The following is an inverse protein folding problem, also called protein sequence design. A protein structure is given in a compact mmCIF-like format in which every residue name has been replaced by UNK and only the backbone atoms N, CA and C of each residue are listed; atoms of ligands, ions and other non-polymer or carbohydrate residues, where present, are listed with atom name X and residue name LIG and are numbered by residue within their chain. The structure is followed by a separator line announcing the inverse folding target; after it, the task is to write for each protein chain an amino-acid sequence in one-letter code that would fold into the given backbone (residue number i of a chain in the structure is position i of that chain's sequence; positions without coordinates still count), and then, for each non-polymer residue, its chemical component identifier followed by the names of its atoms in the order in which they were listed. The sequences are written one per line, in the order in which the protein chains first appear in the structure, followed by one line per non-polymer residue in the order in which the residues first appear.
data_IF_418952522788
#
_entry.id   IF_418952522788
#
_cell.length_a   1.000
_cell.length_b   1.000
_cell.length_c   1.000
_cell.angle_alpha   90.00
_cell.angle_beta   90.00
_cell.angle_gamma   90.00
#
_symmetry.space_group_name_H-M   'P 1'
#
loop_
_entity.id
_entity.type
_entity.pdbx_description
1 polymer ?
#
# COMPACT_ATOMS: atom_id res chain seq x y z
N UNK A 1 -43.95 27.50 -10.49
CA UNK A 1 -42.91 26.48 -10.62
C UNK A 1 -42.85 24.87 -11.04
N UNK A 2 -41.95 24.20 -11.95
CA UNK A 2 -41.84 23.27 -11.86
C UNK A 2 -41.14 23.04 -10.84
N UNK A 3 -41.36 21.68 -10.57
CA UNK A 3 -40.77 20.49 -9.44
C UNK A 3 -39.24 20.48 -9.16
N UNK A 4 -39.03 21.24 -8.85
CA UNK A 4 -37.31 20.89 -8.77
C UNK A 4 -36.87 19.40 -8.38
N UNK A 5 -36.64 18.65 -9.10
CA UNK A 5 -36.45 17.17 -8.88
C UNK A 5 -35.24 16.69 -7.95
N UNK A 6 -35.49 16.91 -6.71
CA UNK A 6 -34.62 16.46 -5.71
C UNK A 6 -34.27 14.69 -6.10
N UNK A 7 -33.09 14.63 -6.40
CA UNK A 7 -32.56 13.13 -6.70
C UNK A 7 -32.69 12.59 -5.23
N UNK A 8 -33.14 11.22 -4.93
CA UNK A 8 -33.03 10.59 -3.88
C UNK A 8 -31.84 10.30 -3.57
N UNK A 9 -30.86 9.96 -2.76
CA UNK A 9 -29.95 9.48 -1.95
C UNK A 9 -29.95 8.19 -2.69
N UNK A 10 -30.99 7.23 -2.36
CA UNK A 10 -30.85 6.15 -3.17
C UNK A 10 -30.89 5.81 -4.71
N UNK A 11 -31.31 7.00 -5.50
CA UNK A 11 -31.34 7.00 -7.04
C UNK A 11 -29.93 7.96 -7.30
N UNK A 12 -29.80 8.28 -6.20
CA UNK A 12 -28.26 9.06 -6.74
C UNK A 12 -26.68 7.83 -6.57
N UNK A 13 -26.68 7.10 -5.31
CA UNK A 13 -26.09 5.54 -5.42
C UNK A 13 -26.37 4.48 -6.28
N UNK A 14 -27.18 4.46 -6.86
CA UNK A 14 -27.69 3.64 -8.13
C UNK A 14 -27.11 4.04 -9.35
N UNK A 15 -27.00 5.43 -9.52
CA UNK A 15 -26.03 6.29 -10.81
C UNK A 15 -24.57 5.87 -10.27
N UNK A 16 -24.18 6.35 -9.30
CA UNK A 16 -22.54 5.45 -9.22
C UNK A 16 -22.51 3.96 -8.55
N UNK A 17 -23.30 3.67 -9.11
CA UNK A 17 -23.11 2.07 -9.13
C UNK A 17 -21.55 1.29 -9.29
N UNK A 18 -21.02 1.56 -10.68
CA UNK A 18 -19.51 0.97 -11.00
C UNK A 18 -18.62 1.86 -10.56
N UNK A 19 -18.83 3.02 -9.54
CA UNK A 19 -17.68 3.88 -8.63
C UNK A 19 -17.71 3.11 -7.05
N UNK A 20 -19.02 2.56 -6.94
CA UNK A 20 -19.27 2.06 -6.27
C UNK A 20 -18.83 0.65 -5.65
N UNK A 21 -19.05 -0.18 -6.69
CA UNK A 21 -18.23 -1.33 -7.11
C UNK A 21 -16.58 -1.39 -6.72
N UNK A 22 -16.39 -0.21 -7.57
CA UNK A 22 -14.41 -0.58 -7.66
C UNK A 22 -14.18 0.34 -6.24
N UNK A 23 -14.71 1.12 -5.65
CA UNK A 23 -14.83 1.59 -4.55
C UNK A 23 -14.71 0.59 -3.34
N UNK A 24 -15.60 -0.49 -3.48
CA UNK A 24 -15.84 -1.56 -2.48
C UNK A 24 -14.71 -2.84 -2.82
N UNK A 25 -13.96 -2.76 -4.01
CA UNK A 25 -12.78 -3.65 -4.37
C UNK A 25 -11.63 -2.88 -3.41
N UNK A 26 -11.38 -2.12 -3.76
CA UNK A 26 -10.73 -1.47 -2.75
C UNK A 26 -10.56 -1.71 -1.31
N UNK A 27 -11.76 -1.27 -0.74
CA UNK A 27 -11.35 -0.86 0.54
C UNK A 27 -12.03 -2.20 1.26
N UNK A 28 -12.87 -3.07 0.72
CA UNK A 28 -13.23 -3.76 1.16
C UNK A 28 -12.61 -5.38 1.09
N UNK A 29 -11.96 -5.61 -0.23
CA UNK A 29 -11.34 -6.81 -0.93
C UNK A 29 -10.07 -6.56 -0.71
N UNK A 30 -9.40 -5.41 -0.86
CA UNK A 30 -8.42 -5.25 -1.16
C UNK A 30 -7.70 -4.78 -0.02
N UNK A 31 -8.95 -4.37 1.43
CA UNK A 31 -8.17 -3.95 2.46
C UNK A 31 -7.38 -2.45 2.58
N UNK A 32 -7.30 -1.40 1.28
CA UNK A 32 -6.65 -0.41 1.69
C UNK A 32 -7.46 0.98 2.09
N UNK A 33 -6.56 1.65 2.49
CA UNK A 33 -7.09 2.71 3.87
C UNK A 33 -8.27 3.79 3.21
N UNK A 34 -9.80 3.74 4.13
CA UNK A 34 -10.85 4.18 3.44
C UNK A 34 -11.11 5.33 2.52
N UNK A 35 -10.14 6.01 3.45
CA UNK A 35 -9.39 7.66 3.10
C UNK A 35 -9.05 8.04 1.89
N UNK A 36 -7.96 7.12 1.97
CA UNK A 36 -6.50 7.25 0.48
C UNK A 36 -7.41 6.79 -0.35
N UNK A 37 -8.45 5.19 -0.45
CA UNK A 37 -8.96 4.56 -1.83
C UNK A 37 -10.36 5.99 -2.05
N UNK A 38 -10.61 6.79 -1.19
CA UNK A 38 -11.58 8.21 -1.36
C UNK A 38 -10.67 8.94 -2.37
N UNK A 39 -9.78 9.24 -1.91
CA UNK A 39 -9.15 10.31 -2.73
C UNK A 39 -8.30 9.64 -3.95
N UNK A 40 -8.24 8.28 -4.29
CA UNK A 40 -8.01 7.85 -5.28
C UNK A 40 -9.20 7.65 -6.10
N UNK A 41 -10.31 7.41 -5.68
CA UNK A 41 -11.58 7.64 -6.14
C UNK A 41 -12.13 9.11 -7.22
N UNK A 42 -11.59 10.18 -6.13
CA UNK A 42 -11.55 11.11 -6.41
C UNK A 42 -11.20 11.53 -7.60
N UNK A 43 -9.97 11.10 -7.72
CA UNK A 43 -8.93 11.18 -8.77
C UNK A 43 -9.12 10.80 -10.37
N UNK A 44 -10.17 9.47 -10.12
CA UNK A 44 -10.04 8.28 -11.24
C UNK A 44 -11.42 9.46 -12.25
N UNK A 45 -12.72 9.61 -11.00
CA UNK A 45 -13.62 10.22 -11.56
C UNK A 45 -13.91 11.46 -11.76
N UNK A 46 -12.39 12.40 -11.66
CA UNK A 46 -11.55 13.55 -12.17
C UNK A 46 -11.35 13.62 -13.69
N UNK A 47 -10.45 12.59 -14.25
CA UNK A 47 -10.16 12.35 -15.17
C UNK A 47 -10.91 11.64 -16.06
N UNK A 48 -11.99 10.98 -15.85
CA UNK A 48 -13.10 10.49 -16.70
C UNK A 48 -13.50 11.55 -17.35
N UNK A 49 -14.11 12.78 -16.17
CA UNK A 49 -14.81 14.36 -16.66
C UNK A 49 -13.42 14.81 -17.72
N UNK A 50 -12.49 14.90 -17.50
CA UNK A 50 -11.45 15.66 -18.18
C UNK A 50 -11.08 15.03 -19.08
N UNK A 51 -11.18 13.69 -19.71
CA UNK A 51 -10.47 12.96 -20.73
C UNK A 51 -11.58 11.75 -21.57
N UNK A 52 -13.08 12.18 -20.83
CA UNK A 52 -14.13 11.61 -21.43
C UNK A 52 -14.13 9.99 -21.35
N UNK A 53 -13.12 9.10 -20.90
CA UNK A 53 -12.79 7.98 -20.63
C UNK A 53 -13.14 7.51 -19.66
N UNK A 54 -14.05 5.99 -19.55
CA UNK A 54 -14.51 5.75 -18.49
C UNK A 54 -13.49 4.31 -17.92
N UNK A 55 -12.71 5.22 -17.00
CA UNK A 55 -11.28 5.00 -16.35
C UNK A 55 -11.95 3.89 -15.59
N UNK A 56 -12.97 4.54 -14.75
CA UNK A 56 -13.41 3.31 -13.74
C UNK A 56 -13.95 1.98 -14.21
N UNK A 57 -14.75 2.30 -15.09
CA UNK A 57 -15.36 0.92 -15.62
C UNK A 57 -13.75 0.31 -16.15
N UNK A 58 -13.09 0.52 -17.32
CA UNK A 58 -11.98 -0.03 -17.47
C UNK A 58 -10.82 -0.76 -16.13
N UNK A 59 -10.70 0.20 -15.44
CA UNK A 59 -10.15 -0.64 -13.82
C UNK A 59 -10.67 -1.70 -13.40
N UNK A 60 -11.75 -2.10 -13.27
CA UNK A 60 -12.85 -2.70 -12.48
C UNK A 60 -12.66 -4.57 -14.12
N UNK A 61 -12.41 -4.30 -15.13
CA UNK A 61 -11.91 -5.30 -16.09
C UNK A 61 -10.73 -5.60 -15.73
N UNK A 62 -9.92 -5.21 -15.09
CA UNK A 62 -8.59 -5.60 -14.36
C UNK A 62 -8.18 -6.84 -13.41
N UNK A 63 -7.24 -7.70 -13.58
CA UNK A 63 -7.39 -8.27 -12.35
C UNK A 63 -6.79 -7.98 -10.84
N UNK A 64 -7.48 -8.20 -9.97
CA UNK A 64 -7.02 -7.87 -8.80
C UNK A 64 -5.65 -7.24 -8.53
N UNK A 65 -4.80 -8.01 -8.33
CA UNK A 65 -3.55 -7.11 -8.27
C UNK A 65 -3.03 -6.09 -9.17
N UNK A 66 -3.30 -5.99 -10.35
CA UNK A 66 -3.55 -4.62 -10.99
C UNK A 66 -4.02 -3.67 -10.75
N UNK A 67 -5.33 -3.94 -10.26
CA UNK A 67 -5.81 -2.97 -9.26
C UNK A 67 -5.91 -2.23 -8.34
N UNK A 68 -4.54 -3.30 -7.90
CA UNK A 68 -3.76 -2.81 -6.52
C UNK A 68 -2.49 -2.02 -6.98
N UNK A 69 -2.08 -2.65 -8.23
CA UNK A 69 -0.96 -1.56 -8.60
C UNK A 69 -1.41 -0.50 -9.19
N UNK A 70 -2.58 -0.03 -10.06
CA UNK A 70 -2.45 1.17 -10.08
C UNK A 70 -2.97 1.96 -9.45
N UNK A 71 -3.55 1.40 -8.10
CA UNK A 71 -4.09 2.21 -6.63
C UNK A 71 -2.90 2.72 -6.43
N UNK A 72 -1.78 2.32 -6.64
CA UNK A 72 -0.39 2.97 -6.06
C UNK A 72 -0.11 3.33 -7.04
N UNK A 73 -0.07 3.38 -8.42
CA UNK A 73 0.42 4.96 -9.58
C UNK A 73 -0.53 5.69 -8.93
N UNK A 74 -2.09 5.80 -8.39
CA UNK A 74 -3.08 6.88 -8.66
C UNK A 74 -2.37 7.37 -7.15
N UNK A 75 -2.02 6.89 -6.01
CA UNK A 75 -1.35 7.31 -5.10
C UNK A 75 0.14 8.27 -5.82
N UNK A 76 0.73 7.72 -6.65
CA UNK A 76 1.75 8.46 -7.25
C UNK A 76 1.61 9.63 -7.67
N UNK A 77 0.37 9.93 -8.44
CA UNK A 77 -0.40 10.51 -9.51
C UNK A 77 -0.39 12.13 -8.30
N UNK A 78 -1.38 11.64 -7.27
CA UNK A 78 -1.68 12.58 -6.17
C UNK A 78 -0.75 13.09 -5.16
N UNK A 79 0.49 12.63 -5.40
CA UNK A 79 1.85 13.07 -4.54
C UNK A 79 2.34 14.13 -5.11
N UNK A 80 2.39 13.58 -6.70
CA UNK A 80 3.00 14.71 -7.49
C UNK A 80 1.76 16.15 -7.76
N UNK A 81 0.78 16.25 -7.87
CA UNK A 81 -0.61 17.02 -8.39
C UNK A 81 -0.12 18.27 -6.46
N UNK A 82 -0.14 17.37 -5.35
CA UNK A 82 0.36 18.10 -3.87
C UNK A 82 1.54 18.20 -3.04
N UNK A 83 2.70 17.98 -3.90
CA UNK A 83 3.85 18.13 -3.90
C UNK A 83 4.55 19.03 -4.32
N UNK A 84 4.97 20.27 -4.38
CA UNK A 84 5.34 21.13 -5.35
C UNK A 84 7.03 21.37 -5.68
N UNK A 85 7.85 20.38 -4.92
CA UNK A 85 9.15 20.41 -5.37
C UNK A 85 9.74 18.78 -5.43
N UNK A 86 10.07 17.85 -6.38
CA UNK A 86 11.37 17.21 -7.00
C UNK A 86 10.76 15.98 -6.81
N UNK A 87 9.78 15.57 -6.35
CA UNK A 87 8.64 14.17 -6.75
C UNK A 87 9.02 12.90 -8.26
N UNK A 88 8.46 14.43 -8.87
CA UNK A 88 8.06 14.43 -10.41
C UNK A 88 9.01 14.67 -11.33
N UNK A 89 10.25 14.48 -10.96
CA UNK A 89 11.46 15.11 -11.77
C UNK A 89 12.29 13.65 -11.57
N UNK A 90 12.26 12.50 -11.29
CA UNK A 90 13.47 11.04 -10.79
C UNK A 90 12.66 10.68 -11.98
N UNK A 91 13.45 10.00 -12.72
CA UNK A 91 12.62 8.55 -13.97
C UNK A 91 12.47 7.01 -12.96
N UNK A 92 12.43 7.50 -11.86
CA UNK A 92 11.92 6.37 -11.46
C UNK A 92 10.28 6.74 -10.79
N UNK A 93 9.89 7.59 -11.21
CA UNK A 93 8.24 7.41 -10.79
C UNK A 93 7.65 7.40 -12.46
N UNK A 94 7.40 6.11 -12.56
CA UNK A 94 6.24 5.85 -13.79
C UNK A 94 4.88 5.65 -13.22
N UNK A 95 4.16 5.59 -14.74
CA UNK A 95 2.59 5.11 -14.12
C UNK A 95 2.12 4.72 -15.17
N UNK A 96 2.95 3.69 -15.56
CA UNK A 96 2.47 2.25 -17.00
C UNK A 96 1.02 1.97 -16.87
N UNK A 97 0.61 1.53 -15.75
CA UNK A 97 -0.84 1.07 -15.54
C UNK A 97 -1.82 2.18 -15.72
N UNK A 98 -1.70 3.01 -15.29
CA UNK A 98 -2.50 4.91 -15.83
C UNK A 98 -2.32 4.89 -17.26
N UNK A 99 -1.04 4.92 -18.09
CA UNK A 99 -0.86 5.37 -18.91
C UNK A 99 -1.92 3.89 -19.83
N UNK A 100 -1.62 2.86 -19.63
CA UNK A 100 -2.50 1.98 -20.38
C UNK A 100 -4.09 2.30 -20.38
N UNK A 101 -4.78 2.43 -19.50
CA UNK A 101 -6.14 2.75 -18.86
C UNK A 101 -6.54 3.97 -19.28
N UNK A 102 -5.62 4.98 -19.92
CA UNK A 102 -6.16 6.34 -20.17
C UNK A 102 -5.38 6.96 -21.51
N UNK A 103 -5.37 5.64 -22.32
CA UNK A 103 -4.62 5.60 -24.18
C UNK A 103 -3.52 6.47 -24.23
N UNK A 104 -2.69 6.61 -23.10
CA UNK A 104 -1.39 7.22 -22.79
C UNK A 104 -1.38 8.14 -23.29
N UNK A 105 -2.61 9.28 -23.14
CA UNK A 105 -2.92 10.83 -23.35
C UNK A 105 -1.95 11.49 -21.67
N UNK A 106 -1.80 10.47 -21.08
CA UNK A 106 -1.43 11.42 -19.20
C UNK A 106 -0.44 10.63 -18.75
N UNK A 107 0.32 11.68 -18.53
CA UNK A 107 2.25 11.89 -17.54
C UNK A 107 1.84 12.44 -16.46
N UNK A 108 2.88 11.66 -15.76
CA UNK A 108 3.02 12.01 -14.98
C UNK A 108 3.46 13.82 -14.69
N UNK A 109 4.39 14.07 -15.62
CA UNK A 109 4.31 15.86 -16.21
C UNK A 109 2.92 16.27 -16.73
N UNK A 110 1.77 15.72 -17.12
CA UNK A 110 0.72 16.10 -17.41
C UNK A 110 0.38 16.83 -15.72
N UNK A 111 -0.16 15.77 -14.79
CA UNK A 111 -0.29 16.29 -13.43
C UNK A 111 0.76 17.77 -12.90
N UNK A 112 1.84 17.46 -13.26
CA UNK A 112 2.82 18.78 -12.61
C UNK A 112 2.63 19.61 -13.99
N UNK A 113 2.32 19.84 -14.53
CA UNK A 113 1.93 21.10 -15.43
C UNK A 113 0.57 21.94 -15.15
N UNK A 114 -0.25 20.82 -15.12
CA UNK A 114 -1.88 21.30 -14.68
C UNK A 114 -2.36 20.75 -13.05
N UNK A 115 -1.27 20.85 -12.23
CA UNK A 115 -1.42 20.87 -10.94
C UNK A 115 -2.81 21.69 -10.73
N UNK A 116 -2.46 23.07 -10.51
CA UNK A 116 -3.81 23.70 -9.70
C UNK A 116 -5.42 23.39 -10.39
N UNK A 117 -5.17 22.83 -11.42
CA UNK A 117 -6.48 22.39 -11.71
C UNK A 117 -6.61 20.94 -11.27
N UNK A 118 -5.54 20.13 -11.43
CA UNK A 118 -5.95 19.26 -10.76
C UNK A 118 -6.33 18.77 -9.26
N UNK A 119 -5.83 19.44 -8.35
CA UNK A 119 -5.73 20.26 -6.92
C UNK A 119 -7.17 20.75 -6.45
N UNK A 120 -7.83 21.04 -7.42
CA UNK A 120 -9.18 22.30 -7.12
C UNK A 120 -10.21 20.79 -7.86
N UNK A 121 -10.00 20.00 -8.94
CA UNK A 121 -11.18 19.09 -9.88
C UNK A 121 -11.20 17.90 -8.90
N UNK A 122 -9.90 17.22 -8.07
CA UNK A 122 -9.88 16.36 -7.17
C UNK A 122 -10.61 16.88 -5.49
N UNK A 123 -10.61 17.60 -5.50
CA UNK A 123 -11.01 17.93 -3.90
C UNK A 123 -12.63 18.08 -4.36
N UNK A 124 -13.04 18.56 -5.26
CA UNK A 124 -14.21 18.84 -5.95
C UNK A 124 -14.90 17.77 -6.02
N UNK A 125 -14.50 16.70 -7.02
CA UNK A 125 -15.06 15.29 -6.99
C UNK A 125 -15.19 14.28 -5.41
N UNK A 126 -13.88 14.92 -4.89
CA UNK A 126 -14.40 14.52 -3.15
C UNK A 126 -15.17 14.66 -2.66
N UNK A 127 -15.49 16.27 -2.74
CA UNK A 127 -16.71 16.57 -1.74
C UNK A 127 -17.82 16.51 -2.28
N UNK A 128 -18.31 16.62 -3.30
CA UNK A 128 -19.58 16.41 -4.06
C UNK A 128 -20.01 15.43 -4.57
N UNK A 129 -19.42 14.56 -4.85
CA UNK A 129 -19.55 12.87 -5.30
C UNK A 129 -18.99 11.61 -4.29
N UNK A 130 -17.74 11.70 -4.55
CA UNK A 130 -17.06 10.45 -3.52
C UNK A 130 -17.74 9.98 -1.83
N UNK A 131 -17.91 11.56 -1.14
CA UNK A 131 -18.48 11.58 0.12
C UNK A 131 -19.63 11.04 -0.26
N UNK A 132 -20.57 11.46 -0.75
CA UNK A 132 -22.01 11.08 -0.75
C UNK A 132 -22.42 10.05 -1.42
N UNK A 133 -21.80 9.43 -2.54
CA UNK A 133 -21.48 8.22 -3.21
C UNK A 133 -21.35 6.78 -2.34
N UNK A 134 -20.15 7.05 -1.34
CA UNK A 134 -19.37 6.00 -1.19
C UNK A 134 -19.53 5.61 0.17
N UNK A 135 -20.13 7.15 1.24
CA UNK A 135 -19.86 6.96 2.58
C UNK A 135 -20.41 5.67 3.13
N UNK A 136 -21.38 5.07 3.01
CA UNK A 136 -21.78 3.83 3.72
C UNK A 136 -21.00 2.77 3.43
N UNK A 137 -20.16 2.77 2.00
CA UNK A 137 -19.24 1.61 2.34
C UNK A 137 -17.80 2.04 2.86
N UNK A 138 -17.63 3.78 3.04
CA UNK A 138 -16.07 3.78 3.99
C UNK A 138 -16.81 3.36 5.42
N UNK A 139 -17.94 4.08 6.33
CA UNK A 139 -17.99 3.62 7.58
C UNK A 139 -17.73 1.96 7.31
N UNK A 140 -18.47 1.03 6.35
CA UNK A 140 -18.01 -0.08 6.58
C UNK A 140 -16.98 -0.43 6.83
N UNK A 141 -16.11 -0.67 5.72
CA UNK A 141 -14.47 -0.19 5.81
C UNK A 141 -14.20 -0.25 6.79
N UNK A 142 -14.21 1.57 7.39
CA UNK A 142 -13.48 1.59 8.95
C UNK A 142 -13.84 0.84 10.16
N UNK A 143 -15.45 0.62 10.29
CA UNK A 143 -15.93 -0.47 11.61
C UNK A 143 -14.92 -1.61 11.10
N UNK A 144 -15.58 -2.30 9.92
CA UNK A 144 -14.32 -3.74 9.97
C UNK A 144 -13.36 -3.41 10.00
N UNK A 145 -12.16 -2.71 10.05
CA UNK A 145 -10.53 -2.08 10.26
C UNK A 145 -10.64 -2.07 11.68
N UNK A 146 -11.58 -1.07 12.18
CA UNK A 146 -11.71 -1.30 13.88
C UNK A 146 -11.81 -2.44 14.43
N UNK A 147 -12.76 -3.20 14.25
CA UNK A 147 -12.90 -4.49 14.57
C UNK A 147 -11.76 -5.91 14.31
N UNK A 148 -11.31 -5.77 13.74
CA UNK A 148 -9.89 -6.38 13.27
C UNK A 148 -9.04 -6.13 14.28
N UNK A 149 -8.57 -4.28 14.21
CA UNK A 149 -7.16 -3.97 15.11
C UNK A 149 -8.09 -4.75 16.65
N UNK A 150 -8.89 -5.00 17.11
CA UNK A 150 -9.38 -4.68 18.03
C UNK A 150 -9.18 -6.22 18.29
N UNK A 151 -9.39 -7.38 17.61
CA UNK A 151 -9.23 -8.89 17.65
C UNK A 151 -7.75 -8.63 17.57
N UNK A 152 -6.78 -8.72 16.38
CA UNK A 152 -5.26 -8.72 16.48
C UNK A 152 -4.85 -8.52 17.94
N UNK A 153 -5.18 -6.83 18.50
CA UNK A 153 -4.68 -6.66 19.96
C UNK A 153 -4.67 -7.67 21.04
N UNK A 154 -6.07 -8.75 20.76
CA UNK A 154 -6.66 -9.24 21.88
C UNK A 154 -5.81 -10.37 21.76
N UNK A 155 -5.48 -10.92 20.06
CA UNK A 155 -4.45 -12.04 20.22
C UNK A 155 -3.01 -11.80 20.67
N UNK A 156 -2.39 -10.92 20.64
CA UNK A 156 -1.45 -10.40 21.27
C UNK A 156 -1.10 -10.19 22.51
N UNK A 157 -2.24 -10.17 23.43
CA UNK A 157 -1.93 -10.28 25.09
C UNK A 157 -2.19 -11.89 25.16
N UNK A 158 -2.86 -12.46 24.49
CA UNK A 158 -2.58 -14.27 24.56
C UNK A 158 -1.83 -14.96 24.74
N UNK A 159 -0.73 -14.31 23.61
CA UNK A 159 0.60 -15.50 23.22
C UNK A 159 1.32 -14.82 24.44
N UNK A 160 1.47 -16.21 25.46
CA UNK A 160 2.04 -16.08 26.71
C UNK A 160 3.75 -15.82 26.29
N UNK A 161 4.91 -15.72 26.67
CA UNK A 161 6.10 -16.34 26.33
C UNK A 161 6.54 -17.30 26.81
N UNK A 162 6.38 -18.60 26.50
CA UNK A 162 6.98 -19.58 26.83
C UNK A 162 8.87 -19.17 26.74
N UNK A 163 8.60 -18.66 28.06
CA UNK A 163 10.36 -18.97 28.71
C UNK A 163 11.10 -20.26 28.97
N UNK A 164 11.74 -20.90 27.80
CA UNK A 164 12.40 -22.35 27.57
C UNK A 164 13.78 -21.93 28.14
N UNK A 165 14.00 -21.25 29.82
CA UNK A 165 15.19 -21.50 30.03
C UNK A 165 15.69 -22.85 30.11
N UNK A 166 17.01 -23.05 29.28
CA UNK A 166 17.85 -23.98 28.89
C UNK A 166 18.81 -23.77 29.54
N UNK A 167 19.42 -23.80 30.90
CA UNK A 167 20.43 -23.47 31.46
C UNK A 167 21.41 -24.57 31.06
N UNK A 168 22.37 -24.01 29.72
CA UNK A 168 23.35 -25.21 29.60
C UNK A 168 24.52 -24.35 30.78
N UNK A 169 25.28 -25.74 31.85
CA UNK A 169 26.36 -25.89 32.39
C UNK A 169 27.24 -25.80 32.03
N UNK A 170 28.58 -25.48 31.75
CA UNK A 170 29.99 -25.89 31.14
C UNK A 170 30.75 -25.00 29.84
N UNK A 171 31.50 -24.12 30.30
CA UNK A 171 32.92 -24.18 30.37
C UNK A 171 33.87 -23.31 29.81
N UNK A 172 34.39 -22.94 31.17
CA UNK A 172 35.31 -22.10 31.95
C UNK A 172 36.81 -22.87 30.61
N UNK A 173 37.29 -21.33 30.15
CA UNK A 173 38.62 -21.86 30.07
C UNK A 173 39.45 -20.02 29.12
N UNK A 174 40.13 -19.41 29.36
CA UNK A 174 40.67 -18.52 28.93
C UNK A 174 41.71 -19.24 27.84
N UNK A 175 42.13 -18.23 26.89
CA UNK A 175 43.50 -18.29 26.65
C UNK A 175 43.82 -17.17 25.13
N UNK A 176 44.53 -16.26 25.34
CA UNK A 176 45.50 -15.51 24.92
C UNK A 176 46.60 -16.16 24.02
N UNK A 177 46.50 -15.66 22.84
CA UNK A 177 47.58 -16.40 22.21
C UNK A 177 48.11 -15.76 20.64
N UNK A 178 48.78 -14.84 20.81
CA UNK A 178 49.57 -13.77 19.02
C UNK A 178 50.26 -15.01 18.58
N UNK A 179 50.50 -14.94 17.14
CA UNK A 179 51.49 -14.59 16.60
C UNK A 179 51.12 -15.62 15.31
N UNK A 180 51.12 -15.28 14.35
CA UNK A 180 51.96 -14.48 12.92
C UNK A 180 51.33 -15.96 11.60
N UNK A 181 51.00 -15.16 10.80
CA UNK A 181 50.64 -15.33 9.09
C UNK A 181 50.74 -16.67 8.24
N UNK A 182 49.64 -16.93 8.06
CA UNK A 182 49.87 -17.36 6.56
C UNK A 182 48.62 -17.14 5.67
N UNK A 183 48.22 -16.41 4.34
CA UNK A 183 47.84 -15.60 3.69
C UNK A 183 46.71 -16.19 2.83
N UNK A 184 45.94 -16.37 2.67
CA UNK A 184 44.78 -17.19 2.30
C UNK A 184 43.83 -15.87 2.00
N UNK A 185 43.81 -14.93 0.21
CA UNK A 185 43.23 -13.61 -0.13
C UNK A 185 41.87 -14.34 0.08
N UNK A 186 40.62 -13.68 1.31
CA UNK A 186 39.17 -13.74 1.19
C UNK A 186 39.04 -12.58 0.71
N UNK A 187 37.47 -11.95 0.48
CA UNK A 187 37.35 -10.82 0.46
C UNK A 187 36.69 -10.39 1.73
N UNK A 188 37.58 -9.85 2.33
CA UNK A 188 37.46 -9.60 3.70
C UNK A 188 36.42 -8.02 3.40
N UNK A 189 35.25 -7.98 3.90
CA UNK A 189 34.22 -7.08 4.32
C UNK A 189 32.56 -7.65 4.27
N UNK A 190 32.61 -9.04 4.38
CA UNK A 190 31.52 -9.76 4.76
C UNK A 190 30.84 -9.13 5.79
N UNK A 191 30.29 -8.64 6.03
CA UNK A 191 29.09 -7.89 7.33
C UNK A 191 28.76 -9.28 7.96
N UNK A 192 28.71 -9.68 9.07
CA UNK A 192 27.88 -11.08 9.77
C UNK A 192 26.37 -10.73 9.49
N UNK A 193 25.48 -11.75 9.10
CA UNK A 193 24.46 -11.82 9.33
C UNK A 193 23.71 -11.27 9.94
N UNK A 194 24.15 -11.31 11.25
CA UNK A 194 23.22 -10.70 12.26
C UNK A 194 23.39 -9.11 12.57
N UNK A 195 24.28 -8.75 12.08
CA UNK A 195 24.93 -7.44 11.62
C UNK A 195 24.43 -6.46 10.95
N UNK A 196 23.77 -7.06 9.75
CA UNK A 196 22.88 -7.09 8.44
C UNK A 196 21.31 -6.96 8.37
N UNK A 197 20.90 -8.23 9.48
CA UNK A 197 19.74 -8.49 9.56
C UNK A 197 18.90 -6.97 9.80
N UNK A 198 17.65 -6.75 9.38
CA UNK A 198 16.47 -6.13 10.28
C UNK A 198 15.15 -6.48 10.72
N UNK A 199 14.34 -6.26 11.42
CA UNK A 199 13.37 -6.86 12.21
C UNK A 199 12.62 -6.31 11.62
N UNK A 200 11.50 -6.31 10.99
CA UNK A 200 10.27 -5.38 10.25
C UNK A 200 9.16 -5.77 11.34
N UNK A 201 8.30 -4.55 11.48
CA UNK A 201 7.20 -5.29 12.18
C UNK A 201 6.02 -4.48 11.20
N UNK A 202 4.71 -4.98 10.79
CA UNK A 202 3.78 -5.10 10.04
C UNK A 202 3.20 -3.61 10.75
N UNK A 203 2.72 -2.66 10.66
CA UNK A 203 1.75 -1.53 11.31
C UNK A 203 0.65 -1.40 10.06
N UNK A 204 0.55 -2.28 8.81
CA UNK A 204 -0.81 -2.15 8.09
C UNK A 204 -1.91 -2.77 9.07
N UNK A 205 -3.07 -2.33 8.76
CA UNK A 205 -4.93 -2.55 9.10
C UNK A 205 -5.20 -4.21 8.26
N UNK A 206 -3.57 -4.36 7.18
CA UNK A 206 -4.44 -5.83 6.39
C UNK A 206 -3.08 -6.93 6.73
N UNK A 207 -3.29 -7.84 5.93
CA UNK A 207 -2.35 -9.19 6.00
C UNK A 207 -1.26 -9.09 5.09
N UNK A 208 0.53 -8.62 5.55
CA UNK A 208 1.13 -8.64 5.01
C UNK A 208 1.81 -9.91 4.33
N UNK A 209 2.15 -10.06 2.97
CA UNK A 209 2.50 -11.37 2.26
C UNK A 209 3.78 -11.03 2.04
N UNK A 210 4.30 -12.31 2.14
CA UNK A 210 6.16 -11.81 2.21
C UNK A 210 6.35 -11.74 0.85
N UNK A 211 5.66 -11.64 -0.02
CA UNK A 211 5.88 -11.15 -1.48
C UNK A 211 5.63 -9.32 -1.65
N UNK A 212 4.88 -8.76 -1.19
CA UNK A 212 4.67 -7.40 -0.42
C UNK A 212 6.11 -7.08 -0.16
N UNK A 213 6.71 -7.92 0.70
CA UNK A 213 7.45 -7.47 1.49
C UNK A 213 8.90 -7.58 0.86
N UNK A 214 9.23 -8.16 -0.05
CA UNK A 214 10.31 -9.05 -0.85
C UNK A 214 10.75 -7.54 -1.30
N UNK A 215 9.21 -7.63 -2.63
CA UNK A 215 8.89 -6.09 -3.55
C UNK A 215 9.30 -4.88 -2.78
N UNK A 216 8.43 -4.15 -1.77
CA UNK A 216 8.93 -3.15 -1.22
C UNK A 216 10.40 -2.75 -0.97
N UNK A 217 11.11 -4.47 -0.65
CA UNK A 217 12.86 -3.46 -0.78
C UNK A 217 13.28 -3.86 -1.90
N UNK A 218 13.09 -4.50 -2.70
CA UNK A 218 13.77 -4.52 -3.73
C UNK A 218 13.00 -3.71 -4.77
N UNK A 219 12.10 -2.99 -4.33
CA UNK A 219 11.99 -1.91 -5.68
C UNK A 219 12.78 -0.27 -4.52
N UNK A 220 13.03 -0.48 -3.58
CA UNK A 220 13.41 0.46 -3.17
C UNK A 220 14.92 1.00 -3.14
N UNK A 221 15.66 -0.77 -2.63
CA UNK A 221 17.17 -0.95 -3.05
C UNK A 221 17.74 -1.96 -3.50
N UNK A 222 16.69 -2.25 -4.47
CA UNK A 222 17.36 -3.40 -5.45
C UNK A 222 16.94 -4.96 -5.21
N UNK A 223 17.72 -5.53 -5.73
CA UNK A 223 17.85 -7.04 -5.33
C UNK A 223 18.85 -7.08 -4.40
N UNK A 224 19.07 -7.02 -3.14
CA UNK A 224 20.11 -6.66 -2.33
C UNK A 224 19.47 -7.20 -0.73
N UNK A 225 18.15 -8.20 -0.95
CA UNK A 225 17.49 -9.46 0.10
C UNK A 225 18.54 -10.88 -0.13
N UNK A 226 18.93 -11.06 0.90
CA UNK A 226 19.55 -12.71 0.82
C UNK A 226 18.72 -13.53 1.55
N UNK A 227 18.23 -13.06 2.41
CA UNK A 227 16.87 -13.96 3.39
C UNK A 227 15.92 -12.95 3.23
N UNK A 228 14.57 -13.96 3.29
CA UNK A 228 13.32 -13.33 3.78
C UNK A 228 12.55 -14.14 4.54
N UNK A 229 11.98 -14.14 5.79
CA UNK A 229 11.71 -15.02 6.49
C UNK A 229 10.15 -14.04 7.26
N UNK A 230 9.18 -14.57 7.30
CA UNK A 230 8.15 -13.80 7.51
C UNK A 230 7.77 -14.24 9.32
N UNK A 231 7.27 -14.24 9.76
CA UNK A 231 6.62 -15.45 11.51
C UNK A 231 5.85 -16.17 11.04
N UNK A 232 6.34 -17.50 11.60
CA UNK A 232 5.76 -18.64 11.34
C UNK A 232 4.49 -17.98 12.38
N UNK A 233 2.75 -18.89 11.74
CA UNK A 233 1.47 -18.76 12.03
C UNK A 233 1.05 -19.82 11.83
N UNK A 234 -0.57 -19.90 12.32
CA UNK A 234 -1.14 -20.78 11.87
C UNK A 234 -2.14 -20.61 10.59
N UNK A 235 -2.22 -21.26 9.83
CA UNK A 235 -2.86 -20.96 8.49
C UNK A 235 -4.10 -20.01 8.33
N UNK A 236 -4.84 -19.88 9.25
CA UNK A 236 -5.65 -18.40 9.74
C UNK A 236 -5.35 -17.32 10.58
N UNK A 237 -4.28 -17.17 10.36
CA UNK A 237 -3.80 -16.15 11.15
C UNK A 237 -2.22 -15.50 10.22
N UNK A 238 -2.13 -14.08 10.48
CA UNK A 238 -1.03 -12.93 9.87
C UNK A 238 0.28 -12.93 10.43
N UNK A 239 1.26 -13.12 9.78
CA UNK A 239 2.78 -12.76 10.17
C UNK A 239 2.58 -11.11 10.68
N UNK A 240 2.47 -10.81 11.49
CA UNK A 240 2.97 -9.44 11.93
C UNK A 240 4.41 -9.10 12.11
N UNK A 241 5.46 -9.98 11.50
CA UNK A 241 6.35 -8.90 11.13
C UNK A 241 7.37 -9.84 10.80
N UNK A 242 8.41 -9.57 10.27
CA UNK A 242 9.72 -10.78 9.05
C UNK A 242 11.02 -10.12 9.66
N UNK A 243 11.87 -10.80 9.25
CA UNK A 243 13.46 -10.99 9.50
C UNK A 243 13.97 -11.08 8.21
N UNK A 244 14.50 -9.36 8.02
CA UNK A 244 15.39 -9.31 6.48
C UNK A 244 16.95 -9.54 6.53
#
# INVERSE_FOLDING_TARGET
MPPSSFVSEQEFKMFHSIDRELYTLLTINLWRDPVESLQIMALWLWLERTSLNDVVSKILTLPDVLIHEIADEAVTCLNCINNDHSACSSESYVIPLTQSVMDKEISLRFFHENRLKATEGVAKVANEVCIRALNDIMQRAVARNAAQSIADSQKMMTAQPFQQSLVHPGFSQMRFGSSDVLESVTPENEVPPDDRTMFVTFSKGYPVQEREVGEFFTRTYGDCIESLVMQDVQSSEQSLFAKI
#
